data_IF_922239316974
#
_entry.id   IF_922239316974
#
_cell.length_a   1.000
_cell.length_b   1.000
_cell.length_c   1.000
_cell.angle_alpha   90.00
_cell.angle_beta   90.00
_cell.angle_gamma   90.00
#
_symmetry.space_group_name_H-M   'P 1'
#
loop_
_entity.id
_entity.type
_entity.pdbx_description
1 polymer ?
#
# COMPACT_ATOMS: atom_id res chain seq x y z
N UNK A 1 13.47 4.09 -7.70
CA UNK A 1 12.63 3.22 -7.70
C UNK A 1 11.29 4.32 -7.21
N UNK A 2 10.07 4.18 -7.62
CA UNK A 2 8.59 4.48 -6.81
C UNK A 2 8.02 3.64 -6.25
N UNK A 3 7.64 3.14 -4.82
CA UNK A 3 7.36 3.15 -3.83
C UNK A 3 5.85 3.26 -3.95
N UNK A 4 5.01 2.43 -3.49
CA UNK A 4 3.77 2.74 -3.61
C UNK A 4 3.36 2.06 -2.28
N UNK A 5 2.77 3.22 -1.23
CA UNK A 5 2.33 2.71 0.14
C UNK A 5 1.05 3.27 0.36
N UNK A 6 -0.06 1.86 1.04
CA UNK A 6 -1.14 2.20 1.14
C UNK A 6 -1.42 2.46 2.84
N UNK A 7 -1.60 3.00 3.04
CA UNK A 7 -2.11 3.86 4.66
C UNK A 7 -3.45 4.02 5.17
N UNK A 8 -3.56 4.23 6.46
CA UNK A 8 -4.88 4.63 6.90
C UNK A 8 -5.75 3.06 6.76
N UNK A 9 -4.46 2.31 7.00
CA UNK A 9 -5.58 0.72 7.13
C UNK A 9 -5.95 0.86 8.88
N UNK A 10 -7.20 0.92 9.17
CA UNK A 10 -7.73 1.13 10.62
C UNK A 10 -7.71 -0.13 11.26
N UNK A 11 -7.43 -1.30 10.81
CA UNK A 11 -6.92 -3.07 11.43
C UNK A 11 -6.03 -3.98 10.84
N UNK A 12 -5.60 -4.62 11.27
CA UNK A 12 -4.86 -5.78 10.20
C UNK A 12 -5.89 -6.54 9.84
N UNK A 13 -7.11 -6.44 10.12
CA UNK A 13 -8.20 -7.43 8.79
C UNK A 13 -8.22 -7.04 7.38
N UNK A 14 -8.60 -5.65 7.49
CA UNK A 14 -8.32 -4.63 6.19
C UNK A 14 -7.15 -4.95 5.70
N UNK A 15 -5.82 -5.11 6.52
CA UNK A 15 -4.47 -5.07 5.78
C UNK A 15 -4.78 -6.01 4.97
N UNK A 16 -5.21 -7.34 5.35
CA UNK A 16 -5.24 -8.40 5.14
C UNK A 16 -6.04 -8.60 3.97
N UNK A 17 -7.16 -8.44 3.83
CA UNK A 17 -8.05 -7.73 2.47
C UNK A 17 -7.50 -7.00 1.42
N UNK A 18 -6.72 -5.74 1.92
CA UNK A 18 -5.78 -5.18 0.77
C UNK A 18 -4.75 -5.95 0.18
N UNK A 19 -4.44 -6.95 1.07
CA UNK A 19 -3.09 -7.49 0.66
C UNK A 19 -3.37 -8.77 -0.54
N UNK A 20 -4.58 -9.36 0.10
CA UNK A 20 -5.24 -10.34 -0.85
C UNK A 20 -5.58 -9.83 -1.81
N UNK A 21 -6.37 -8.58 -1.86
CA UNK A 21 -7.21 -8.11 -3.38
C UNK A 21 -5.63 -7.25 -4.24
N UNK A 22 -4.28 -7.46 -3.65
CA UNK A 22 -3.21 -7.28 -4.72
C UNK A 22 -3.05 -8.29 -4.85
N UNK A 23 -2.95 -9.33 -4.37
CA UNK A 23 -2.36 -10.40 -4.63
C UNK A 23 -3.09 -11.18 -5.94
N UNK A 24 -4.29 -11.11 -5.66
CA UNK A 24 -5.82 -11.43 -6.52
C UNK A 24 -5.10 -11.04 -7.95
N UNK A 25 -4.57 -10.10 -8.18
CA UNK A 25 -3.99 -9.03 -9.01
C UNK A 25 -2.52 -9.06 -9.57
N UNK A 26 -2.27 -10.42 -9.07
CA UNK A 26 -0.53 -11.12 -9.42
C UNK A 26 0.51 -9.93 -8.68
N UNK A 27 0.09 -8.75 -7.94
CA UNK A 27 0.99 -7.67 -6.90
C UNK A 27 1.32 -8.29 -5.97
N UNK A 28 2.73 -7.96 -5.54
CA UNK A 28 3.45 -8.35 -4.72
C UNK A 28 3.04 -7.34 -3.44
N UNK A 29 3.24 -7.87 -2.31
CA UNK A 29 2.83 -6.37 -1.68
C UNK A 29 3.58 -7.07 0.54
N UNK A 30 3.82 -6.01 0.64
CA UNK A 30 5.00 -6.53 1.76
C UNK A 30 4.23 -5.74 3.26
N UNK A 31 4.13 -6.03 4.42
CA UNK A 31 3.78 -5.68 5.40
C UNK A 31 4.96 -4.41 5.74
N UNK A 32 4.39 -2.75 5.90
CA UNK A 32 5.31 -1.79 6.69
C UNK A 32 4.65 -1.58 7.81
N UNK A 33 5.19 -0.85 8.74
CA UNK A 33 5.24 -0.46 9.48
C UNK A 33 5.55 1.11 9.72
N UNK A 34 4.60 2.13 8.56
CA UNK A 34 5.05 3.20 9.03
C UNK A 34 4.36 4.13 9.95
N UNK A 35 5.87 4.29 10.63
CA UNK A 35 5.64 5.05 11.95
C UNK A 35 5.57 6.78 11.95
N UNK A 36 5.14 7.33 10.59
CA UNK A 36 5.57 8.51 9.75
C UNK A 36 4.02 9.30 9.15
N UNK A 37 3.75 10.33 9.80
CA UNK A 37 2.82 11.36 9.00
C UNK A 37 1.39 10.38 8.94
N UNK A 38 0.35 10.48 7.91
CA UNK A 38 -0.69 10.36 7.41
C UNK A 38 -1.44 9.01 7.86
N UNK A 39 -0.03 8.09 7.59
CA UNK A 39 0.22 6.65 7.19
C UNK A 39 0.30 6.34 9.01
N UNK A 40 0.41 7.41 9.51
CA UNK A 40 0.52 6.37 11.69
C UNK A 40 -0.52 4.89 11.57
N UNK A 41 0.18 3.62 11.46
CA UNK A 41 -0.85 2.66 11.55
C UNK A 41 -0.19 1.87 11.22
N UNK A 42 -1.07 0.85 10.80
CA UNK A 42 -0.71 0.07 9.56
C UNK A 42 -0.43 0.46 8.30
N UNK A 43 0.26 -0.36 7.39
CA UNK A 43 0.85 0.18 6.47
C UNK A 43 1.53 -0.93 5.98
N UNK A 44 0.87 -0.73 4.39
CA UNK A 44 1.58 -2.30 3.14
C UNK A 44 2.49 -1.37 2.08
N UNK A 45 3.58 -1.88 1.71
CA UNK A 45 4.39 -1.50 0.52
C UNK A 45 4.05 -2.28 -0.49
N UNK A 46 4.06 -2.27 -1.66
CA UNK A 46 3.77 -2.30 -2.78
C UNK A 46 5.63 -2.65 -3.53
N UNK A 47 5.44 -3.64 -3.99
CA UNK A 47 7.05 -4.11 -4.51
C UNK A 47 7.33 -3.56 -5.78
N UNK A 48 8.68 -2.64 -6.36
CA UNK A 48 8.34 -1.64 -7.09
C UNK A 48 8.64 -2.62 -8.77
N UNK A 49 9.15 -3.90 -8.45
CA UNK A 49 9.03 -5.13 -9.48
C UNK A 49 7.07 -5.07 -10.17
N UNK A 50 6.31 -4.92 -9.08
CA UNK A 50 4.97 -5.01 -8.95
C UNK A 50 4.22 -3.59 -9.53
N UNK A 51 5.02 -2.79 -9.12
CA UNK A 51 4.56 -1.22 -9.28
C UNK A 51 4.44 -1.06 -10.31
N UNK A 52 5.28 -1.55 -11.83
CA UNK A 52 4.72 -1.19 -13.10
C UNK A 52 3.71 -2.24 -13.76
N UNK A 53 2.86 -3.01 -12.74
CA UNK A 53 1.78 -3.60 -12.56
C UNK A 53 0.25 -2.88 -11.83
N UNK A 54 0.70 -1.82 -10.94
CA UNK A 54 -0.11 -1.07 -10.54
C UNK A 54 -0.42 0.12 -11.46
N UNK A 55 -1.42 0.12 -11.76
CA UNK A 55 -1.68 1.36 -12.40
C UNK A 55 -3.27 2.53 -11.95
N UNK A 56 -2.87 3.53 -12.03
CA UNK A 56 -3.65 4.30 -11.57
C UNK A 56 -5.32 4.19 -11.20
N UNK A 57 -5.89 3.79 -11.80
CA UNK A 57 -6.57 2.72 -12.24
C UNK A 57 -7.89 2.12 -11.25
N UNK A 58 -6.54 0.58 -10.90
CA UNK A 58 -6.52 -0.41 -10.26
C UNK A 58 -6.28 0.10 -8.48
N UNK A 59 -5.55 1.58 -8.28
CA UNK A 59 -5.35 2.38 -6.89
C UNK A 59 -6.55 2.74 -6.88
N UNK A 60 -6.96 3.57 -7.95
CA UNK A 60 -8.57 4.48 -7.54
C UNK A 60 -9.76 3.06 -7.14
N UNK A 61 -9.68 1.90 -8.10
CA UNK A 61 -10.18 0.81 -7.45
C UNK A 61 -10.32 0.45 -6.22
N UNK A 62 -8.91 0.44 -5.60
CA UNK A 62 -8.71 0.15 -4.09
C UNK A 62 -9.17 0.94 -3.17
N UNK A 63 -9.07 2.04 -3.35
CA UNK A 63 -9.37 3.60 -3.00
C UNK A 63 -10.58 3.57 -2.54
N UNK A 64 -11.86 3.18 -3.40
CA UNK A 64 -12.81 2.98 -3.62
C UNK A 64 -13.83 1.89 -2.70
N UNK A 65 -12.72 0.90 -3.15
CA UNK A 65 -13.62 -0.76 -2.61
C UNK A 65 -13.52 -0.18 -1.52
N UNK A 66 -12.08 0.22 -0.57
CA UNK A 66 -12.03 0.51 0.83
C UNK A 66 -12.00 1.62 1.82
N UNK A 67 -12.45 2.91 0.94
CA UNK A 67 -12.72 3.78 0.98
C UNK A 67 -12.40 5.10 2.38
N UNK A 68 -11.93 4.21 3.00
CA UNK A 68 -10.67 4.57 4.03
C UNK A 68 -9.02 4.82 3.97
N UNK A 69 -8.75 3.99 2.42
CA UNK A 69 -7.49 3.53 2.73
C UNK A 69 -6.95 5.50 1.68
N UNK A 70 -5.94 5.76 2.41
CA UNK A 70 -5.09 6.74 2.00
C UNK A 70 -4.00 6.15 0.95
N UNK A 71 -3.92 6.22 -0.27
CA UNK A 71 -3.36 5.72 -1.00
C UNK A 71 -1.78 6.83 -0.68
N UNK A 72 -0.56 7.19 -0.39
CA UNK A 72 0.16 7.23 -1.01
C UNK A 72 1.53 7.21 -1.69
N UNK A 73 1.64 7.80 -2.90
CA UNK A 73 2.85 7.40 -3.99
C UNK A 73 3.97 8.53 -3.10
N UNK A 74 5.10 7.69 -2.60
CA UNK A 74 5.81 7.91 -2.34
C UNK A 74 7.45 7.58 -2.91
N UNK A 75 8.18 8.54 -3.12
CA UNK A 75 9.86 7.66 -3.57
C UNK A 75 10.39 7.16 -2.65
N UNK A 76 10.88 5.80 -2.76
CA UNK A 76 11.32 4.84 -2.04
C UNK A 76 12.38 5.38 -1.39
N UNK A 77 12.96 6.83 -1.43
CA UNK A 77 14.55 7.29 -1.11
C UNK A 77 13.75 8.28 0.33
N UNK A 78 13.50 6.95 1.16
CA UNK A 78 13.19 8.09 2.57
C UNK A 78 13.34 7.33 4.22
N UNK A 79 12.58 5.55 3.43
CA UNK A 79 12.26 5.10 4.75
C UNK A 79 13.49 3.85 5.68
N UNK A 80 14.49 4.54 5.98
CA UNK A 80 14.99 3.87 6.89
C UNK A 80 14.14 2.57 7.43
N UNK A 81 14.69 1.21 6.71
CA UNK A 81 14.36 0.22 7.08
C UNK A 81 15.33 -0.45 8.76
N UNK A 82 15.08 -0.71 9.91
CA UNK A 82 16.32 -1.14 11.06
C UNK A 82 17.05 -2.66 10.38
#
# INVERSE_FOLDING_TARGET
>A
AECIYLGNISSEDQLDRVQRRLADMDIRTQRADVAAGDLAGYAIQINPESSARVNEMLLQNLANEFNELKLKKMHCEGLQLP
#
